data_IF_054027725621
#
_entry.id   IF_054027725621
#
_cell.length_a   1.000
_cell.length_b   1.000
_cell.length_c   1.000
_cell.angle_alpha   90.00
_cell.angle_beta   90.00
_cell.angle_gamma   90.00
#
_symmetry.space_group_name_H-M   'P 1'
#
loop_
_entity.id
_entity.type
_entity.pdbx_description
1 polymer ?
#
# COMPACT_ATOMS: atom_id res chain seq x y z
N UNK A 1 0.95 2.83 -7.94
CA UNK A 1 0.85 3.34 -9.50
C UNK A 1 1.08 2.59 -10.73
N UNK A 2 1.95 1.76 -10.78
CA UNK A 2 2.43 0.98 -11.42
C UNK A 2 1.84 -0.02 -11.84
N UNK A 3 0.99 -0.86 -10.73
CA UNK A 3 0.57 -2.18 -10.96
C UNK A 3 -0.61 -1.45 -11.54
N UNK A 4 -1.59 -0.65 -10.91
CA UNK A 4 -2.75 -0.05 -11.66
C UNK A 4 -2.63 0.63 -12.70
N UNK A 5 -1.70 1.23 -13.22
CA UNK A 5 -1.62 1.80 -14.73
C UNK A 5 -1.52 0.40 -15.09
N UNK A 6 -0.29 -0.49 -15.35
CA UNK A 6 0.02 -1.78 -16.18
C UNK A 6 -1.27 -2.79 -16.17
N UNK A 7 -2.27 -2.57 -15.23
CA UNK A 7 -3.20 -3.41 -15.09
C UNK A 7 -4.60 -3.25 -16.02
N UNK A 8 -4.77 -1.78 -15.86
CA UNK A 8 -5.78 -0.78 -15.84
C UNK A 8 -6.92 -1.22 -14.85
N UNK A 9 -6.96 -1.25 -13.98
CA UNK A 9 -7.64 -2.13 -12.68
C UNK A 9 -8.33 -0.38 -12.04
N UNK A 10 -8.85 -0.50 -11.05
CA UNK A 10 -9.36 0.78 -10.98
C UNK A 10 -8.99 1.37 -9.34
N UNK A 11 -8.52 0.21 -8.88
CA UNK A 11 -7.61 0.27 -7.27
C UNK A 11 -6.04 -0.68 -7.30
N UNK A 12 -5.49 -0.52 -6.87
CA UNK A 12 -4.45 -1.32 -6.69
C UNK A 12 -3.90 -0.93 -4.92
N UNK A 13 -3.33 -2.69 -4.32
CA UNK A 13 -2.76 -2.54 -3.10
C UNK A 13 -1.44 -3.44 -3.70
N UNK A 14 0.08 -2.55 -3.17
CA UNK A 14 0.88 -3.45 -2.19
C UNK A 14 1.23 -3.81 -0.71
N UNK A 15 1.60 -4.73 -0.48
CA UNK A 15 1.71 -5.10 0.80
C UNK A 15 3.67 -4.87 1.04
N UNK A 16 3.77 -3.36 2.38
CA UNK A 16 4.62 -3.00 2.92
C UNK A 16 6.12 -3.88 2.64
N UNK A 17 5.73 -5.15 3.25
CA UNK A 17 6.56 -6.08 3.23
C UNK A 17 7.30 -6.33 1.82
N UNK A 18 6.48 -6.01 0.55
CA UNK A 18 6.87 -6.28 -1.00
C UNK A 18 7.66 -5.23 -1.66
N UNK A 19 7.86 -3.60 -0.45
CA UNK A 19 9.05 -2.77 -1.00
C UNK A 19 10.41 -2.85 0.02
N UNK A 20 11.75 -2.86 -0.54
CA UNK A 20 12.02 -3.44 0.66
C UNK A 20 13.20 -2.47 1.04
N UNK A 21 13.53 -1.22 0.14
CA UNK A 21 14.07 -0.05 0.25
C UNK A 21 13.63 1.29 -0.32
N UNK A 22 13.90 2.01 -0.15
CA UNK A 22 13.93 3.93 -0.80
C UNK A 22 14.95 3.60 -2.01
N UNK A 23 14.49 4.69 -2.83
CA UNK A 23 15.53 4.58 -3.86
C UNK A 23 16.19 5.54 -3.47
N UNK A 24 17.69 5.67 -3.66
CA UNK A 24 18.40 7.23 -3.64
C UNK A 24 18.71 8.05 -4.71
N UNK A 25 18.84 9.48 -4.22
CA UNK A 25 18.71 10.50 -5.44
C UNK A 25 19.82 10.32 -6.48
N UNK A 26 19.50 10.11 -7.49
CA UNK A 26 20.54 10.00 -8.76
C UNK A 26 19.75 9.51 -9.64
N UNK A 27 20.86 9.11 -11.03
CA UNK A 27 19.95 8.01 -11.52
C UNK A 27 19.65 6.73 -11.01
N UNK A 28 18.27 6.39 -11.36
CA UNK A 28 18.03 5.18 -11.05
C UNK A 28 17.84 4.17 -12.01
N UNK A 29 18.46 2.85 -11.85
CA UNK A 29 19.51 2.10 -12.55
C UNK A 29 18.45 0.45 -12.79
N UNK A 30 18.54 -0.75 -13.71
CA UNK A 30 17.68 -1.66 -13.29
C UNK A 30 17.84 -2.27 -11.64
N UNK A 31 19.20 -2.66 -11.64
CA UNK A 31 19.95 -3.02 -10.15
C UNK A 31 19.13 -2.14 -8.92
N UNK A 32 18.68 -1.03 -8.75
CA UNK A 32 18.31 -0.13 -7.85
C UNK A 32 16.61 -1.14 -7.50
N UNK A 33 16.24 -1.02 -8.66
CA UNK A 33 14.36 -1.83 -8.68
C UNK A 33 14.41 -3.17 -8.85
N UNK A 34 15.74 -3.92 -8.49
CA UNK A 34 15.52 -5.61 -8.08
C UNK A 34 15.93 -5.16 -6.55
N UNK A 35 16.66 -4.31 -6.19
CA UNK A 35 16.57 -4.35 -4.49
C UNK A 35 15.64 -3.79 -4.23
N UNK A 36 14.55 -2.82 -5.18
CA UNK A 36 13.69 -2.42 -3.81
C UNK A 36 12.55 -2.99 -4.19
N UNK A 37 12.36 -4.35 -5.54
CA UNK A 37 11.12 -4.74 -5.76
C UNK A 37 11.99 -6.70 -5.83
N UNK A 38 12.40 -6.67 -5.23
CA UNK A 38 13.15 -8.48 -5.64
C UNK A 38 12.33 -9.82 -5.67
N UNK A 39 10.91 -9.28 -5.04
CA UNK A 39 9.74 -11.15 -5.79
C UNK A 39 9.97 -10.87 -7.06
N UNK A 40 9.75 -11.96 -7.67
CA UNK A 40 8.95 -12.15 -9.13
C UNK A 40 7.67 -12.49 -9.42
N UNK A 41 6.49 -11.88 -8.18
CA UNK A 41 5.15 -11.73 -8.16
C UNK A 41 4.67 -11.02 -8.96
N UNK A 42 3.58 -11.70 -9.87
CA UNK A 42 3.49 -11.17 -10.81
C UNK A 42 2.06 -10.38 -10.69
N UNK A 43 1.17 -9.21 -11.14
CA UNK A 43 0.24 -8.72 -11.22
C UNK A 43 -0.65 -9.71 -11.37
N UNK A 44 -2.10 -9.90 -10.03
CA UNK A 44 -3.11 -10.47 -9.95
C UNK A 44 -4.45 -9.10 -9.96
N UNK A 45 -5.63 -9.61 -10.41
CA UNK A 45 -6.72 -8.68 -10.62
C UNK A 45 -7.63 -9.73 -10.00
N UNK A 46 -8.24 -8.99 -9.09
CA UNK A 46 -9.24 -9.57 -8.73
C UNK A 46 -10.61 -8.74 -8.13
N UNK A 47 -12.05 -9.10 -8.02
CA UNK A 47 -12.90 -8.70 -8.49
C UNK A 47 -13.87 -7.95 -7.30
N UNK A 48 -13.88 -7.42 -6.85
CA UNK A 48 -14.41 -6.80 -5.33
C UNK A 48 -15.61 -5.76 -5.64
N UNK A 49 -16.23 -5.92 -4.60
CA UNK A 49 -17.48 -4.92 -4.37
C UNK A 49 -16.82 -3.91 -2.87
N UNK A 50 -17.15 -2.41 -3.18
CA UNK A 50 -16.68 -1.89 -1.66
C UNK A 50 -17.00 -2.16 -0.36
N UNK A 51 -18.20 -3.04 -0.13
CA UNK A 51 -17.40 -3.56 1.35
C UNK A 51 -16.60 -4.52 1.43
N UNK A 52 -15.95 -5.41 0.65
CA UNK A 52 -14.64 -6.31 0.65
C UNK A 52 -13.49 -5.09 0.68
N UNK A 53 -14.10 -4.38 -0.02
CA UNK A 53 -12.55 -3.75 -0.07
C UNK A 53 -12.27 -2.85 0.95
N UNK A 54 -13.16 -2.48 1.50
CA UNK A 54 -13.49 -1.84 3.34
C UNK A 54 -12.98 -2.67 3.84
N UNK A 55 -13.78 -4.01 4.02
CA UNK A 55 -13.13 -4.90 5.07
C UNK A 55 -11.33 -5.48 4.96
N UNK A 56 -11.16 -5.28 3.46
CA UNK A 56 -9.78 -5.37 3.34
C UNK A 56 -9.09 -4.41 4.41
N UNK A 57 -9.23 -3.26 3.73
CA UNK A 57 -8.42 -2.08 4.24
C UNK A 57 -8.53 -2.62 6.12
N UNK A 58 -10.13 -2.42 6.39
CA UNK A 58 -10.30 -2.57 8.40
C UNK A 58 -8.91 -3.94 8.46
N UNK A 59 -8.82 -4.64 8.22
CA UNK A 59 -8.28 -6.01 8.36
C UNK A 59 -6.70 -5.38 8.19
N UNK A 60 -5.98 -4.81 7.29
CA UNK A 60 -4.95 -4.20 7.35
C UNK A 60 -4.45 -3.21 7.99
N UNK A 61 -4.84 -2.65 8.75
CA UNK A 61 -4.69 -1.28 9.29
C UNK A 61 -5.17 -1.63 11.03
N UNK A 62 -5.74 -3.08 11.12
CA UNK A 62 -6.33 -3.42 12.56
C UNK A 62 -5.28 -4.10 13.50
N UNK A 63 -3.40 -4.46 12.79
CA UNK A 63 -3.08 -4.78 13.67
C UNK A 63 -2.51 -3.98 15.16
N UNK A 64 -1.98 -4.64 16.17
CA UNK A 64 -1.09 -3.81 17.30
C UNK A 64 -1.00 -2.39 17.31
N UNK A 65 -1.11 -1.39 17.73
CA UNK A 65 -0.45 0.05 17.81
C UNK A 65 0.16 0.32 18.99
N UNK A 66 0.89 1.28 18.91
CA UNK A 66 1.89 1.53 20.58
C UNK A 66 2.17 3.51 20.04
N UNK A 67 2.60 3.96 21.21
CA UNK A 67 3.04 5.57 20.86
C UNK A 67 4.47 5.11 20.15
N UNK A 68 4.79 5.78 19.96
CA UNK A 68 6.61 5.71 19.09
C UNK A 68 7.22 5.81 19.74
N UNK A 69 8.43 4.92 20.39
CA UNK A 69 9.72 5.99 21.43
C UNK A 69 10.96 6.39 20.26
N UNK A 70 11.92 6.09 21.12
CA UNK A 70 12.89 6.78 21.19
C UNK A 70 13.60 5.99 19.78
N UNK A 71 13.59 4.99 19.14
CA UNK A 71 14.19 4.42 18.27
C UNK A 71 13.40 4.60 17.22
N UNK A 72 12.58 4.01 17.37
CA UNK A 72 11.30 4.99 15.83
C UNK A 72 11.53 6.15 15.53
N UNK A 73 11.59 7.09 16.51
CA UNK A 73 11.95 8.99 16.23
C UNK A 73 13.27 8.73 15.79
N UNK A 74 14.22 8.00 15.86
CA UNK A 74 15.51 8.27 15.44
C UNK A 74 15.42 7.12 13.69
N UNK A 75 14.54 6.48 13.63
CA UNK A 75 14.60 5.53 12.33
C UNK A 75 13.69 6.58 11.58
N UNK A 76 12.81 7.32 11.82
CA UNK A 76 12.16 8.02 11.03
C UNK A 76 12.54 9.25 10.44
N UNK A 77 13.77 9.66 11.36
CA UNK A 77 14.57 10.80 10.68
C UNK A 77 15.61 10.01 9.40
N UNK A 78 16.30 8.86 10.12
CA UNK A 78 17.29 8.13 9.59
C UNK A 78 16.80 8.12 7.92
N UNK A 79 15.87 7.26 8.02
CA UNK A 79 15.34 6.30 7.06
C UNK A 79 14.43 7.09 6.18
N UNK A 80 13.45 7.87 6.93
CA UNK A 80 12.42 8.87 6.42
C UNK A 80 12.34 9.99 5.90
N UNK A 81 13.63 10.79 6.46
CA UNK A 81 13.42 12.30 6.71
C UNK A 81 12.63 12.85 6.71
N UNK A 82 11.92 12.33 8.03
CA UNK A 82 10.83 12.96 9.36
C UNK A 82 10.93 13.02 10.23
N UNK A 83 10.16 14.40 11.12
CA UNK A 83 10.21 13.64 12.49
C UNK A 83 8.70 13.42 13.08
N UNK A 84 8.25 12.41 13.25
CA UNK A 84 7.10 11.34 13.55
C UNK A 84 7.30 11.74 15.05
N UNK A 85 5.74 11.99 15.24
CA UNK A 85 5.48 11.50 16.99
C UNK A 85 4.03 10.97 17.06
N UNK A 86 3.47 10.50 17.89
CA UNK A 86 2.09 9.73 18.07
C UNK A 86 2.60 8.05 18.20
N UNK A 87 0.99 7.44 17.91
CA UNK A 87 0.69 6.25 17.81
C UNK A 87 1.24 5.78 16.41
N UNK A 88 2.22 4.91 16.45
CA UNK A 88 2.46 4.16 14.80
C UNK A 88 1.53 2.95 15.13
N UNK A 89 1.06 2.38 13.90
CA UNK A 89 0.37 0.80 13.62
C UNK A 89 1.80 -0.16 13.34
N UNK A 90 1.92 -0.83 13.92
CA UNK A 90 2.49 -2.10 14.11
C UNK A 90 2.69 -3.13 12.80
N UNK A 91 3.95 -3.15 11.89
CA UNK A 91 3.99 -4.04 11.11
C UNK A 91 4.11 -5.06 11.07
N UNK A 92 3.52 -6.09 10.72
CA UNK A 92 3.32 -7.65 10.86
C UNK A 92 2.16 -8.66 11.00
N UNK A 93 2.01 -9.03 12.17
CA UNK A 93 0.96 -9.66 12.19
C UNK A 93 0.08 -9.52 13.24
N UNK A 94 -1.42 -9.56 12.85
CA UNK A 94 -1.47 -10.80 11.99
C UNK A 94 -2.00 -10.32 10.32
N UNK A 95 -1.89 -9.12 10.01
CA UNK A 95 -1.79 -8.77 8.44
C UNK A 95 -0.74 -7.56 8.29
N UNK A 96 -0.62 -7.93 6.84
CA UNK A 96 0.57 -7.18 5.84
C UNK A 96 -0.03 -5.48 6.06
N UNK A 97 0.12 -4.53 5.68
CA UNK A 97 -0.18 -3.35 5.97
C UNK A 97 -0.35 -3.13 4.33
N UNK A 98 -1.22 -2.53 3.59
CA UNK A 98 -1.60 -2.90 2.04
C UNK A 98 -1.36 -1.15 2.01
N UNK A 99 -0.54 -1.02 0.94
CA UNK A 99 -0.05 0.91 0.38
C UNK A 99 -1.00 0.42 -1.06
N UNK A 100 -1.94 1.70 -0.99
CA UNK A 100 -3.37 2.09 -1.92
C UNK A 100 -2.54 2.77 -3.59
N UNK A 101 -3.37 2.44 -4.28
CA UNK A 101 -3.35 3.03 -5.28
C UNK A 101 -4.49 3.31 -6.13
N UNK A 102 -4.92 4.72 -6.55
CA UNK A 102 -6.47 5.07 -6.50
C UNK A 102 -7.35 5.21 -5.18
N UNK A 103 -6.74 5.24 -3.88
CA UNK A 103 -7.61 5.16 -2.67
C UNK A 103 -6.88 6.13 -1.66
N UNK A 104 -7.85 6.57 -0.93
CA UNK A 104 -7.10 7.53 0.25
C UNK A 104 -7.70 7.06 1.51
N UNK A 105 -6.90 6.62 2.65
CA UNK A 105 -7.31 6.16 3.63
C UNK A 105 -7.03 6.64 4.80
N UNK A 106 -8.15 6.90 5.59
CA UNK A 106 -8.13 7.77 7.26
C UNK A 106 -8.13 6.66 8.39
N UNK A 107 -7.39 6.61 9.16
CA UNK A 107 -7.52 5.72 10.29
C UNK A 107 -6.93 5.87 11.33
N UNK A 108 -7.67 5.35 12.63
CA UNK A 108 -7.48 6.12 13.98
C UNK A 108 -6.76 4.77 15.15
N UNK A 109 -5.59 4.27 14.78
CA UNK A 109 -4.80 3.22 15.28
C UNK A 109 -5.00 2.92 17.06
N UNK A 110 -5.97 3.70 17.43
CA UNK A 110 -6.15 3.90 18.57
C UNK A 110 -7.67 3.26 19.29
N UNK A 111 -8.27 3.10 17.89
CA UNK A 111 -9.69 2.80 17.86
C UNK A 111 -9.38 1.14 18.01
N UNK A 112 -10.65 0.46 18.46
CA UNK A 112 -10.85 -0.91 18.39
C UNK A 112 -10.00 -1.98 16.88
N UNK A 113 -10.08 -3.09 16.90
CA UNK A 113 -9.56 -3.66 15.81
C UNK A 113 -10.75 -3.95 14.81
N UNK A 114 -10.83 -3.43 13.69
CA UNK A 114 -11.99 -3.40 12.57
C UNK A 114 -13.01 -2.38 12.89
N UNK A 115 -12.22 -1.51 13.87
CA UNK A 115 -13.52 -0.16 13.80
C UNK A 115 -12.42 1.47 13.60
N UNK A 116 -10.90 1.14 12.93
CA UNK A 116 -10.19 1.81 12.74
C UNK A 116 -10.03 2.80 11.57
N UNK A 117 -11.00 2.50 10.45
CA UNK A 117 -11.28 2.95 9.24
C UNK A 117 -12.08 4.65 9.48
N UNK A 118 -12.08 5.25 9.90
CA UNK A 118 -12.76 6.97 9.55
C UNK A 118 -12.72 7.39 7.98
N UNK A 119 -11.89 6.93 7.33
CA UNK A 119 -12.76 7.64 5.87
C UNK A 119 -11.91 6.74 5.06
N UNK A 120 -12.69 6.61 3.62
CA UNK A 120 -12.24 5.46 2.41
C UNK A 120 -12.72 6.39 1.44
N UNK A 121 -12.05 7.09 0.41
CA UNK A 121 -12.48 7.86 -0.55
C UNK A 121 -11.46 7.19 -1.85
N UNK A 122 -12.30 7.53 -2.78
CA UNK A 122 -11.17 7.77 -3.94
C UNK A 122 -10.03 8.52 -4.22
N UNK A 123 -9.16 9.00 -5.16
CA UNK A 123 -8.73 9.97 -5.64
C UNK A 123 -8.86 11.34 -5.89
N UNK A 124 -10.18 11.26 -6.56
CA UNK A 124 -11.13 12.63 -6.98
C UNK A 124 -11.91 12.97 -5.27
N UNK A 125 -12.06 11.95 -4.17
CA UNK A 125 -12.49 12.69 -3.01
C UNK A 125 -13.93 11.56 -2.92
N UNK A 126 -14.13 10.93 -3.81
CA UNK A 126 -16.21 10.47 -3.90
C UNK A 126 -15.73 9.17 -2.88
N UNK A 127 -17.10 8.82 -1.81
CA UNK A 127 -16.80 7.31 -1.23
C UNK A 127 -16.98 6.37 -2.14
N UNK A 128 -16.39 5.46 -1.55
CA UNK A 128 -16.97 4.04 -2.60
C UNK A 128 -18.25 3.08 -2.16
N UNK A 129 -18.91 3.47 -3.63
CA UNK A 129 -20.76 2.92 -3.50
C UNK A 129 -20.01 1.41 -3.03
N UNK A 130 -21.26 0.83 -2.12
CA UNK A 130 -21.01 -0.45 -1.49
C UNK A 130 -20.97 -1.48 -2.27
N UNK A 131 -21.80 -1.56 -3.25
CA UNK A 131 -22.30 -3.04 -3.28
C UNK A 131 -21.51 -2.87 -5.67
N UNK A 132 -20.83 -1.59 -5.77
CA UNK A 132 -20.71 -1.73 -6.89
C UNK A 132 -19.26 -2.75 -7.10
N UNK A 133 -19.27 -3.12 -8.27
CA UNK A 133 -17.85 -3.77 -8.44
C UNK A 133 -16.50 -3.10 -8.59
N UNK A 134 -15.41 -3.59 -7.86
CA UNK A 134 -14.39 -3.17 -8.82
C UNK A 134 -13.46 -4.37 -9.56
N UNK A 135 -12.39 -3.67 -9.96
CA UNK A 135 -11.13 -4.49 -10.26
C UNK A 135 -10.18 -4.20 -9.59
N UNK A 136 -9.20 -4.97 -8.62
CA UNK A 136 -8.33 -4.51 -7.63
C UNK A 136 -7.56 -4.98 -7.84
N UNK A 137 -6.29 -4.81 -8.29
CA UNK A 137 -4.53 -5.39 -8.84
C UNK A 137 -3.97 -5.38 -7.29
N UNK A 138 -3.15 -6.93 -7.36
CA UNK A 138 -2.38 -7.04 -6.42
C UNK A 138 -1.48 -7.47 -6.65
N UNK A 139 -0.19 -7.85 -6.15
CA UNK A 139 0.69 -9.10 -6.62
C UNK A 139 0.14 -10.29 -5.92
N UNK A 140 0.56 -11.67 -6.76
CA UNK A 140 0.28 -12.67 -6.92
C UNK A 140 0.05 -12.88 -5.23
N UNK A 141 0.97 -13.00 -4.69
CA UNK A 141 1.51 -13.56 -3.24
C UNK A 141 0.02 -12.85 -2.24
N UNK A 142 -0.15 -11.40 -2.53
CA UNK A 142 -1.37 -11.10 -1.28
C UNK A 142 -2.67 -11.87 -2.44
N UNK A 143 -2.57 -11.68 -3.52
CA UNK A 143 -4.30 -12.05 -4.04
C UNK A 143 -4.25 -13.48 -3.00
N UNK A 144 -3.42 -14.33 -3.34
CA UNK A 144 -2.98 -15.85 -3.14
C UNK A 144 -2.86 -16.16 -1.49
N UNK A 145 -3.59 -15.05 -0.61
CA UNK A 145 -3.32 -15.11 0.95
C UNK A 145 -2.70 -14.56 1.60
N UNK A 146 -1.26 -14.53 0.94
CA UNK A 146 -0.16 -13.91 1.96
C UNK A 146 -0.66 -12.75 3.09
N UNK A 147 0.37 -12.54 3.64
CA UNK A 147 0.06 -11.49 4.75
C UNK A 147 -0.84 -11.67 5.47
N UNK A 148 -1.83 -12.95 5.50
CA UNK A 148 -2.57 -13.29 6.46
C UNK A 148 -4.26 -12.63 6.18
N UNK A 149 -4.10 -12.54 4.33
CA UNK A 149 -5.38 -12.04 3.65
C UNK A 149 -5.85 -13.14 3.19
N UNK A 150 -5.89 -14.63 3.53
CA UNK A 150 -6.06 -15.65 3.39
C UNK A 150 -7.76 -15.99 2.74
N UNK A 151 -8.67 -14.95 3.21
CA UNK A 151 -9.98 -14.79 2.19
C UNK A 151 -9.82 -14.41 0.98
N UNK A 152 -9.11 -13.36 0.18
CA UNK A 152 -8.63 -13.18 -1.02
C UNK A 152 -8.85 -14.46 -2.04
N UNK A 153 -8.49 -15.22 -1.55
CA UNK A 153 -8.02 -16.82 -2.36
C UNK A 153 -9.60 -17.21 -2.75
N UNK A 154 -10.30 -16.79 -1.55
CA UNK A 154 -11.82 -17.58 -1.52
C UNK A 154 -12.90 -16.84 -2.99
N UNK A 155 -12.37 -15.53 -3.18
CA UNK A 155 -13.30 -14.19 -3.91
C UNK A 155 -12.88 -15.32 -5.64
N UNK A 156 -14.34 -15.75 -6.01
CA UNK A 156 -14.29 -16.01 -7.59
C UNK A 156 -13.56 -14.88 -8.36
N UNK A 157 -13.22 -15.18 -9.99
CA UNK A 157 -12.70 -14.34 -10.49
C UNK A 157 -11.35 -13.92 -10.90
N UNK A 158 -10.52 -14.51 -9.96
CA UNK A 158 -9.49 -13.99 -10.29
C UNK A 158 -8.55 -14.06 -11.54
N UNK A 159 -7.86 -13.06 -12.01
CA UNK A 159 -7.11 -12.93 -13.13
C UNK A 159 -5.50 -12.51 -13.25
N UNK A 160 -4.70 -13.43 -13.28
CA UNK A 160 -3.20 -13.39 -13.55
C UNK A 160 -2.68 -12.88 -14.79
N UNK A 161 -1.91 -11.69 -15.14
CA UNK A 161 -1.58 -11.13 -15.44
C UNK A 161 0.19 -11.69 -15.79
N UNK A 162 0.26 -11.94 -17.08
CA UNK A 162 1.78 -12.28 -17.57
C UNK A 162 2.73 -11.09 -17.08
N UNK A 163 2.91 -10.14 -16.52
CA UNK A 163 3.39 -8.36 -15.88
C UNK A 163 4.11 -8.87 -14.89
N UNK A 164 5.07 -8.88 -14.56
CA UNK A 164 5.64 -8.78 -12.81
C UNK A 164 5.51 -7.39 -12.29
N UNK A 165 4.87 -7.27 -10.86
CA UNK A 165 5.51 -6.35 -10.40
C UNK A 165 6.30 -5.43 -10.72
N UNK A 166 8.03 -5.92 -10.43
CA UNK A 166 8.90 -5.44 -11.06
C UNK A 166 8.83 -4.73 -12.11
N UNK A 167 8.46 -5.08 -13.34
CA UNK A 167 8.14 -4.57 -14.98
C UNK A 167 7.59 -3.38 -15.16
N UNK A 168 6.11 -3.95 -14.39
CA UNK A 168 5.02 -2.32 -14.37
C UNK A 168 5.86 -1.76 -13.29
N UNK A 169 7.02 -1.77 -12.20
CA UNK A 169 7.68 -0.36 -11.64
C UNK A 169 8.48 0.25 -12.82
N UNK A 170 9.61 -0.89 -13.46
CA UNK A 170 10.30 -0.06 -14.37
C UNK A 170 9.85 0.55 -15.47
N UNK A 171 8.64 -0.07 -16.27
CA UNK A 171 7.89 0.85 -17.23
C UNK A 171 7.71 2.24 -16.51
N UNK A 172 6.98 2.35 -15.73
CA UNK A 172 6.32 3.28 -14.35
C UNK A 172 7.64 4.75 -14.63
N UNK A 173 8.65 3.79 -13.98
CA UNK A 173 9.59 4.76 -13.65
C UNK A 173 10.00 5.48 -15.13
N UNK A 174 10.52 4.67 -16.11
CA UNK A 174 10.64 5.08 -17.87
C UNK A 174 9.83 6.05 -17.81
N UNK A 175 8.39 5.69 -17.78
CA UNK A 175 7.75 6.62 -18.37
C UNK A 175 7.11 8.08 -17.52
N UNK A 176 7.95 7.93 -16.45
CA UNK A 176 7.89 9.38 -15.49
C UNK A 176 9.40 9.96 -16.06
N UNK A 177 10.52 9.21 -16.66
CA UNK A 177 11.64 9.73 -17.14
C UNK A 177 12.19 11.11 -15.98
N UNK A 178 11.59 11.74 -14.86
CA UNK A 178 12.20 12.63 -13.91
C UNK A 178 11.19 12.19 -12.67
N UNK A 179 12.10 12.25 -11.30
CA UNK A 179 10.63 12.11 -10.33
C UNK A 179 11.35 13.41 -9.14
N UNK A 180 10.63 14.27 -9.71
CA UNK A 180 11.02 15.36 -8.70
C UNK A 180 10.33 15.98 -7.39
N UNK A 181 9.08 15.00 -6.91
CA UNK A 181 8.38 14.96 -6.20
C UNK A 181 7.87 13.85 -5.77
N UNK A 182 7.73 13.67 -4.36
CA UNK A 182 7.39 12.33 -3.76
C UNK A 182 5.98 11.73 -4.23
N UNK A 183 5.18 11.23 -3.78
CA UNK A 183 3.97 10.57 -4.85
C UNK A 183 3.36 11.32 -3.53
N UNK A 184 2.12 11.26 -4.16
CA UNK A 184 0.75 11.69 -2.80
C UNK A 184 0.69 11.10 -1.75
N UNK A 185 0.61 11.59 -0.64
CA UNK A 185 0.01 11.19 0.44
C UNK A 185 -1.13 10.01 0.30
N UNK A 186 -1.88 8.86 0.66
CA UNK A 186 -2.64 8.26 0.47
C UNK A 186 -3.23 7.85 1.74
N UNK A 187 -2.22 7.46 2.56
CA UNK A 187 -2.42 7.29 4.06
C UNK A 187 -2.59 7.97 5.15
N UNK A 188 -3.59 8.14 5.88
CA UNK A 188 -3.40 9.41 7.13
C UNK A 188 -3.78 8.48 8.53
N UNK A 189 -2.89 8.53 9.13
CA UNK A 189 -2.87 8.01 10.50
C UNK A 189 -3.51 9.17 11.14
N UNK A 190 -4.28 9.66 11.55
CA UNK A 190 -4.58 10.66 12.85
C UNK A 190 -4.33 10.43 14.25
N UNK A 191 -3.16 9.60 14.36
CA UNK A 191 -2.34 10.13 15.74
C UNK A 191 -0.51 9.76 15.39
N UNK A 192 -0.69 10.09 14.06
CA UNK A 192 0.81 10.08 13.40
C UNK A 192 1.10 11.63 13.39
N UNK A 193 1.61 12.10 13.58
CA UNK A 193 2.68 13.58 13.63
C UNK A 193 3.32 13.60 12.31
N UNK A 194 3.76 13.63 11.38
CA UNK A 194 4.73 13.89 10.14
C UNK A 194 5.09 15.05 10.06
N UNK A 195 6.17 15.20 9.84
CA UNK A 195 6.93 16.54 9.48
C UNK A 195 8.22 16.51 8.49
N UNK A 196 8.15 16.24 7.27
CA UNK A 196 9.38 16.01 6.35
C UNK A 196 9.98 17.18 6.76
N UNK A 197 11.52 16.80 6.27
CA UNK A 197 12.43 17.24 6.11
C UNK A 197 12.50 17.74 4.60
N UNK A 198 13.00 19.01 4.56
CA UNK A 198 12.94 19.57 3.06
C UNK A 198 14.19 18.97 2.40
#
# INVERSE_FOLDING_TARGET
DAMRKSSGADFAFINFGGVRQPFSKGPITVEDVFLVQPFDNVIELVDMNGFMIRNLIEKAYSNESRPMDAADRQDAKEQHRNNGDGTKLMVGSPHGILLPSGLHITYDPTLPPMKRLLKLTTSDGKELEAEKIYSVAFNDFVAEGGDGFTYLREIPNHKKLPILVRDALIKHIEDLKVIEKRPEKRVFNVKLREELFD
#
